data_IF_030055766562
#
_entry.id   IF_030055766562
#
_cell.length_a   1.000
_cell.length_b   1.000
_cell.length_c   1.000
_cell.angle_alpha   90.00
_cell.angle_beta   90.00
_cell.angle_gamma   90.00
#
_symmetry.space_group_name_H-M   'P 1'
#
loop_
_entity.id
_entity.type
_entity.pdbx_description
1 polymer ?
#
# COMPACT_ATOMS: atom_id res chain seq x y z
N UNK A 1 17.39 6.54 -54.57
CA UNK A 1 16.11 5.85 -53.97
C UNK A 1 17.08 5.25 -52.27
N UNK A 2 17.77 5.38 -52.15
CA UNK A 2 18.46 5.43 -50.64
C UNK A 2 18.03 6.43 -49.81
N UNK A 3 18.10 7.77 -50.54
CA UNK A 3 18.00 8.95 -49.33
C UNK A 3 16.76 9.63 -49.02
N UNK A 4 15.92 8.89 -49.78
CA UNK A 4 14.00 9.08 -49.35
C UNK A 4 13.94 7.86 -48.22
N UNK A 5 14.44 7.11 -47.92
CA UNK A 5 14.88 6.05 -47.25
C UNK A 5 15.03 6.71 -45.70
N UNK A 6 16.17 7.46 -45.53
CA UNK A 6 16.61 8.19 -44.45
C UNK A 6 16.16 9.10 -43.88
N UNK A 7 15.54 9.76 -44.34
CA UNK A 7 14.52 10.91 -44.45
C UNK A 7 12.84 10.81 -43.61
N UNK A 8 12.60 9.16 -43.83
CA UNK A 8 11.50 8.99 -43.28
C UNK A 8 11.41 8.19 -41.77
N UNK A 9 12.53 7.72 -41.89
CA UNK A 9 13.45 7.46 -40.52
C UNK A 9 13.42 8.12 -39.48
N UNK A 10 13.87 9.39 -40.11
CA UNK A 10 14.34 10.34 -38.85
C UNK A 10 13.19 10.92 -38.64
N UNK A 11 12.40 11.25 -39.02
CA UNK A 11 10.80 11.51 -38.88
C UNK A 11 9.96 10.52 -38.10
N UNK A 12 10.39 9.62 -37.94
CA UNK A 12 9.42 8.38 -36.73
C UNK A 12 10.33 8.56 -35.66
N UNK A 13 12.03 8.39 -35.83
CA UNK A 13 12.21 8.51 -34.56
C UNK A 13 12.38 9.54 -33.77
N UNK A 14 11.86 10.58 -34.00
CA UNK A 14 11.50 11.81 -33.54
C UNK A 14 10.32 11.62 -32.58
N UNK A 15 9.22 10.68 -33.32
CA UNK A 15 7.82 10.36 -32.61
C UNK A 15 7.96 9.67 -31.11
N UNK A 16 8.97 9.04 -30.79
CA UNK A 16 8.69 8.07 -29.88
C UNK A 16 10.24 8.35 -28.82
N UNK A 17 10.62 9.60 -29.00
CA UNK A 17 11.50 10.13 -28.24
C UNK A 17 10.54 11.10 -27.23
N UNK A 18 10.30 10.89 -25.73
CA UNK A 18 9.49 11.81 -25.40
C UNK A 18 7.78 11.60 -24.91
N UNK A 19 7.51 10.37 -24.94
CA UNK A 19 6.19 10.59 -23.88
C UNK A 19 6.70 11.28 -22.47
N UNK A 20 6.92 12.63 -22.87
CA UNK A 20 6.84 13.43 -21.42
C UNK A 20 5.65 13.11 -20.83
N UNK A 21 6.51 12.92 -19.53
CA UNK A 21 5.54 12.99 -18.24
C UNK A 21 4.85 13.74 -18.62
N UNK A 22 3.32 14.25 -19.06
CA UNK A 22 2.48 15.18 -19.20
C UNK A 22 2.79 15.82 -17.31
N UNK A 23 3.53 17.00 -17.47
CA UNK A 23 3.64 17.64 -16.11
C UNK A 23 2.14 18.07 -15.81
N UNK A 24 1.14 17.39 -16.10
CA UNK A 24 -0.09 17.61 -15.14
C UNK A 24 -0.11 17.52 -13.70
N UNK A 25 -0.46 19.15 -14.02
CA UNK A 25 -0.67 18.99 -12.26
C UNK A 25 -1.96 18.40 -12.21
N UNK A 26 -1.90 17.11 -11.67
CA UNK A 26 -3.15 16.37 -11.29
C UNK A 26 -2.73 15.73 -10.35
N UNK A 27 -4.18 16.19 -9.28
CA UNK A 27 -5.05 14.99 -8.17
C UNK A 27 -4.53 15.57 -7.27
N UNK A 28 -5.04 16.93 -6.72
CA UNK A 28 -4.26 17.37 -5.26
C UNK A 28 -5.37 17.41 -4.27
N UNK A 29 -6.43 16.07 -4.61
CA UNK A 29 -7.18 15.69 -3.93
C UNK A 29 -6.99 14.18 -3.59
N UNK A 30 -7.82 13.83 -1.77
CA UNK A 30 -7.72 12.61 -1.46
C UNK A 30 -9.13 12.11 -1.57
N UNK A 31 -8.93 10.81 -1.74
CA UNK A 31 -10.27 10.17 -1.79
C UNK A 31 -10.47 9.17 -0.77
N UNK A 32 -11.55 9.00 0.27
CA UNK A 32 -11.28 8.28 1.39
C UNK A 32 -12.45 7.47 1.56
N UNK A 33 -12.72 6.58 1.62
CA UNK A 33 -13.93 5.41 1.48
C UNK A 33 -14.17 4.69 2.34
N UNK A 34 -15.16 4.70 3.46
CA UNK A 34 -15.52 3.91 4.90
C UNK A 34 -17.04 2.68 4.75
N UNK A 35 -16.34 2.00 5.59
CA UNK A 35 -17.25 0.86 5.08
C UNK A 35 -17.04 -0.12 6.37
N UNK A 36 -18.37 -0.59 6.70
CA UNK A 36 -18.08 -1.76 8.22
C UNK A 36 -17.51 -3.01 7.89
N UNK A 37 -16.82 -3.06 8.90
CA UNK A 37 -16.03 -4.45 9.05
C UNK A 37 -16.80 -5.77 8.49
N UNK A 38 -18.23 -5.80 9.51
CA UNK A 38 -19.09 -6.71 9.22
C UNK A 38 -19.69 -7.49 8.05
N UNK A 39 -19.11 -6.61 6.98
CA UNK A 39 -19.80 -7.40 5.74
C UNK A 39 -18.97 -8.44 4.93
N UNK A 40 -17.64 -8.70 5.49
CA UNK A 40 -17.55 -10.15 5.38
C UNK A 40 -17.49 -11.28 6.24
N UNK A 41 -18.55 -10.66 7.26
CA UNK A 41 -19.27 -12.01 8.36
C UNK A 41 -20.46 -12.77 7.38
N UNK A 42 -20.95 -11.94 6.46
CA UNK A 42 -22.10 -12.38 5.23
C UNK A 42 -21.41 -13.16 4.50
N UNK A 43 -19.95 -13.61 4.47
CA UNK A 43 -19.75 -14.59 3.80
C UNK A 43 -19.23 -16.29 4.20
N UNK A 44 -20.04 -17.11 3.32
CA UNK A 44 -20.25 -18.66 4.33
C UNK A 44 -18.95 -19.42 4.68
N UNK A 45 -17.92 -18.98 4.20
CA UNK A 45 -16.51 -19.44 4.55
C UNK A 45 -15.19 -18.59 3.96
N UNK A 46 -14.17 -18.48 5.09
CA UNK A 46 -13.10 -18.21 4.67
C UNK A 46 -12.67 -17.84 3.63
N UNK A 47 -12.71 -18.76 2.84
CA UNK A 47 -12.13 -18.32 1.17
C UNK A 47 -13.04 -17.20 0.84
N UNK A 48 -14.45 -17.42 0.95
CA UNK A 48 -15.26 -16.38 0.27
C UNK A 48 -15.16 -15.14 1.19
N UNK A 49 -14.71 -15.01 2.34
CA UNK A 49 -14.53 -13.81 3.08
C UNK A 49 -13.04 -13.26 2.60
N UNK A 50 -11.74 -14.22 2.17
CA UNK A 50 -10.92 -13.53 1.93
C UNK A 50 -11.29 -12.88 0.41
N UNK A 51 -11.95 -13.92 -0.15
CA UNK A 51 -12.30 -13.57 -2.01
C UNK A 51 -12.80 -12.23 -2.03
N UNK A 52 -13.90 -11.78 -1.07
CA UNK A 52 -14.76 -10.79 -1.09
C UNK A 52 -13.60 -9.23 -0.46
N UNK A 53 -13.18 -9.70 0.54
CA UNK A 53 -12.10 -8.48 0.80
C UNK A 53 -11.13 -8.14 -0.42
N UNK A 54 -10.79 -9.20 -1.39
CA UNK A 54 -9.89 -8.96 -2.11
C UNK A 54 -10.74 -8.28 -3.54
N UNK A 55 -12.36 -8.85 -3.62
CA UNK A 55 -12.70 -7.80 -4.53
C UNK A 55 -13.35 -6.05 -4.10
N UNK A 56 -13.02 -6.00 -3.09
CA UNK A 56 -13.19 -4.79 -2.71
C UNK A 56 -11.93 -4.03 -2.54
N UNK A 57 -10.74 -4.55 -2.27
CA UNK A 57 -8.97 -4.46 -2.82
C UNK A 57 -9.04 -3.78 -3.92
N UNK A 58 -9.22 -4.43 -5.25
CA UNK A 58 -9.46 -4.51 -6.73
C UNK A 58 -10.20 -2.98 -7.06
N UNK A 59 -11.43 -2.87 -5.83
CA UNK A 59 -11.79 -2.05 -6.22
C UNK A 59 -11.35 -0.63 -5.99
N UNK A 60 -11.17 -0.47 -4.77
CA UNK A 60 -10.20 0.44 -3.92
C UNK A 60 -8.96 0.89 -4.75
N UNK A 61 -8.31 -0.03 -5.91
CA UNK A 61 -7.08 0.35 -6.87
C UNK A 61 -7.39 0.65 -7.29
N UNK A 62 -8.20 0.50 -8.61
CA UNK A 62 -8.81 0.64 -9.34
C UNK A 62 -9.25 1.84 -9.71
N UNK A 63 -9.88 2.76 -9.27
CA UNK A 63 -10.77 4.28 -8.48
C UNK A 63 -9.67 4.89 -7.78
N UNK A 64 -8.35 4.76 -7.48
CA UNK A 64 -7.04 5.58 -6.93
C UNK A 64 -7.71 5.91 -5.73
N UNK A 65 -8.64 5.28 -4.74
CA UNK A 65 -8.61 5.22 -2.85
C UNK A 65 -7.70 5.39 -2.64
N UNK A 66 -7.24 6.44 -1.52
CA UNK A 66 -5.95 7.12 -0.92
C UNK A 66 -6.08 6.30 0.54
N UNK A 67 -7.49 6.32 1.48
CA UNK A 67 -7.69 5.55 2.38
C UNK A 67 -8.72 5.18 2.85
N UNK A 68 -8.81 3.72 3.14
CA UNK A 68 -10.16 3.20 3.52
C UNK A 68 -10.00 2.62 5.10
N UNK A 69 -11.23 3.65 5.67
CA UNK A 69 -11.84 3.30 6.68
C UNK A 69 -12.44 2.06 6.95
N UNK A 70 -12.29 1.50 7.86
CA UNK A 70 -13.01 0.29 8.48
C UNK A 70 -13.67 0.51 9.79
N UNK A 71 -14.91 0.73 9.78
CA UNK A 71 -15.83 1.17 11.00
C UNK A 71 -16.39 0.31 11.57
N UNK A 72 -16.45 -0.23 12.98
CA UNK A 72 -17.11 -0.62 13.94
C UNK A 72 -18.61 -0.51 13.82
N UNK A 73 -19.22 -0.98 13.13
CA UNK A 73 -21.12 -1.06 12.84
C UNK A 73 -21.84 -1.35 14.26
N UNK A 74 -21.58 -2.39 15.26
CA UNK A 74 -21.94 -2.85 15.85
C UNK A 74 -21.29 -2.15 17.05
N UNK A 75 -22.28 -1.55 17.92
CA UNK A 75 -21.84 -1.04 19.36
C UNK A 75 -21.22 -1.79 19.92
N UNK A 76 -20.92 -3.07 19.48
CA UNK A 76 -19.90 -3.65 20.63
C UNK A 76 -18.68 -2.93 21.17
N UNK A 77 -18.99 -2.44 22.21
CA UNK A 77 -18.51 -1.70 23.29
C UNK A 77 -17.55 -3.31 23.11
N UNK A 78 -15.94 -3.16 23.28
CA UNK A 78 -14.92 -3.55 24.06
C UNK A 78 -15.03 -3.98 25.52
N UNK A 79 -15.89 -4.85 25.78
CA UNK A 79 -15.95 -4.90 27.00
C UNK A 79 -14.84 -5.93 27.48
N UNK A 80 -14.01 -5.26 27.79
CA UNK A 80 -12.40 -5.48 29.42
C UNK A 80 -12.68 -6.87 28.97
N UNK A 81 -11.98 -8.01 28.71
CA UNK A 81 -11.66 -8.77 28.96
C UNK A 81 -12.04 -10.19 30.20
N UNK A 82 -12.28 -11.07 29.90
CA UNK A 82 -12.51 -12.69 30.42
C UNK A 82 -13.80 -12.29 31.40
N UNK A 83 -14.17 -13.78 30.76
CA UNK A 83 -15.19 -14.28 31.90
C UNK A 83 -16.52 -14.29 31.37
N UNK A 84 -17.24 -15.15 30.79
CA UNK A 84 -17.88 -16.28 31.05
C UNK A 84 -18.76 -16.70 29.81
N UNK A 85 -18.87 -18.12 29.95
CA UNK A 85 -18.53 -19.09 29.25
C UNK A 85 -17.55 -19.84 28.37
N UNK A 86 -17.24 -20.77 28.91
CA UNK A 86 -16.20 -21.86 28.83
C UNK A 86 -17.00 -23.07 28.42
N UNK A 87 -17.90 -22.92 27.11
CA UNK A 87 -18.42 -24.28 26.93
C UNK A 87 -19.54 -24.10 25.81
N UNK A 88 -19.06 -24.64 24.50
CA UNK A 88 -19.44 -25.05 23.34
C UNK A 88 -18.79 -23.54 22.39
N UNK A 89 -17.05 -23.86 22.13
CA UNK A 89 -16.83 -23.33 20.50
C UNK A 89 -15.71 -24.56 20.21
N UNK A 90 -16.37 -25.06 19.59
CA UNK A 90 -15.55 -25.80 18.67
C UNK A 90 -14.09 -25.49 18.50
N UNK A 91 -12.96 -26.13 19.09
CA UNK A 91 -11.68 -26.18 18.79
C UNK A 91 -10.84 -25.80 17.62
N UNK A 92 -11.65 -25.83 16.36
CA UNK A 92 -11.10 -25.58 15.42
C UNK A 92 -10.77 -24.26 14.61
N UNK A 93 -11.17 -23.40 15.48
CA UNK A 93 -11.00 -22.05 15.04
C UNK A 93 -10.42 -21.05 15.61
N UNK A 94 -9.64 -21.38 16.62
CA UNK A 94 -8.61 -20.69 17.34
C UNK A 94 -7.56 -19.91 16.95
N UNK A 95 -7.54 -19.71 15.67
CA UNK A 95 -6.56 -18.80 15.31
C UNK A 95 -6.85 -17.77 13.99
N UNK A 96 -8.35 -17.60 13.20
CA UNK A 96 -8.42 -16.45 13.11
C UNK A 96 -9.33 -15.10 13.59
N UNK A 97 -8.44 -14.23 13.01
CA UNK A 97 -9.22 -13.14 14.34
C UNK A 97 -10.65 -12.99 14.18
N UNK A 98 -11.01 -13.03 15.34
CA UNK A 98 -12.19 -12.98 15.71
C UNK A 98 -13.17 -11.71 15.28
N UNK A 99 -12.53 -10.72 15.46
CA UNK A 99 -12.83 -9.29 14.53
C UNK A 99 -12.93 -9.55 12.99
N UNK A 100 -13.89 -9.19 12.81
CA UNK A 100 -13.99 -9.13 11.34
C UNK A 100 -13.42 -7.62 10.48
N UNK A 101 -13.38 -6.73 11.36
CA UNK A 101 -12.49 -5.37 11.25
C UNK A 101 -10.92 -5.41 10.96
N UNK A 102 -10.41 -5.90 12.25
CA UNK A 102 -8.85 -6.61 11.39
C UNK A 102 -8.80 -7.72 10.81
N UNK A 103 -9.79 -8.75 10.30
CA UNK A 103 -9.50 -9.41 9.32
C UNK A 103 -9.76 -8.90 8.13
N UNK A 104 -10.68 -8.09 8.06
CA UNK A 104 -11.13 -6.62 6.63
C UNK A 104 -8.92 -6.24 6.52
N UNK A 105 -9.18 -6.21 7.53
CA UNK A 105 -7.86 -4.72 6.85
C UNK A 105 -6.21 -5.68 7.01
N UNK A 106 -6.34 -6.52 7.61
CA UNK A 106 -5.38 -7.16 7.42
C UNK A 106 -4.72 -7.44 5.80
N UNK A 107 -6.13 -8.24 5.01
CA UNK A 107 -5.96 -8.79 3.69
C UNK A 107 -6.24 -7.65 2.79
N UNK A 108 -6.42 -6.15 3.43
CA UNK A 108 -6.39 -5.01 2.42
C UNK A 108 -4.60 -4.76 2.45
N UNK A 109 -4.26 -4.53 3.58
CA UNK A 109 -2.82 -4.52 3.68
C UNK A 109 -2.30 -5.30 2.85
N UNK A 110 -2.30 -6.66 3.03
CA UNK A 110 -1.43 -7.56 2.54
C UNK A 110 -1.50 -7.38 1.22
N UNK A 111 -2.98 -6.71 0.27
CA UNK A 111 -2.75 -6.85 -1.15
C UNK A 111 -2.22 -5.52 -1.55
N UNK A 112 -2.17 -4.45 -0.81
CA UNK A 112 -1.36 -3.07 -0.85
C UNK A 112 0.01 -3.35 -1.28
N UNK A 113 0.32 -4.21 0.17
CA UNK A 113 1.79 -4.18 0.18
C UNK A 113 2.36 -4.79 -0.91
N UNK A 114 3.21 -4.50 -1.86
CA UNK A 114 4.25 -4.87 -3.16
C UNK A 114 4.66 -6.31 -2.55
N UNK A 115 4.51 -7.20 -3.74
CA UNK A 115 5.08 -8.55 -3.42
C UNK A 115 6.41 -9.18 -2.50
N UNK A 116 7.22 -8.22 -3.19
CA UNK A 116 8.70 -8.05 -2.53
C UNK A 116 9.19 -8.04 -1.22
N UNK A 117 8.00 -7.35 -0.40
CA UNK A 117 7.70 -6.30 0.46
C UNK A 117 7.41 -7.54 1.68
N UNK A 118 6.14 -8.71 0.91
CA UNK A 118 5.70 -9.09 2.27
C UNK A 118 6.38 -10.13 2.98
N UNK A 119 7.05 -10.81 2.86
CA UNK A 119 7.89 -11.42 3.45
C UNK A 119 8.58 -11.02 4.82
N UNK A 120 8.56 -9.64 4.45
CA UNK A 120 9.48 -9.05 5.13
C UNK A 120 8.80 -8.03 6.84
N UNK A 121 7.70 -8.09 5.91
CA UNK A 121 6.31 -6.77 6.86
C UNK A 121 5.55 -7.74 7.39
N UNK A 122 5.12 -9.04 6.60
CA UNK A 122 4.11 -10.38 7.12
C UNK A 122 4.48 -11.59 7.41
N UNK A 123 4.23 -11.68 8.71
CA UNK A 123 4.48 -13.09 9.60
C UNK A 123 3.77 -13.97 9.33
N UNK A 124 3.96 -15.34 8.92
CA UNK A 124 3.04 -16.00 9.01
C UNK A 124 1.57 -16.40 9.49
N UNK A 125 0.24 -15.85 8.91
CA UNK A 125 -1.04 -15.63 9.58
C UNK A 125 -2.19 -16.53 9.47
N UNK A 126 -2.80 -16.84 10.04
CA UNK A 126 -3.85 -17.95 9.75
C UNK A 126 -4.75 -16.92 8.93
N UNK A 127 -5.44 -15.24 9.00
CA UNK A 127 -5.45 -14.83 8.13
C UNK A 127 -5.89 -14.69 6.63
N UNK A 128 -4.06 -14.65 6.38
CA UNK A 128 -3.38 -14.99 5.19
C UNK A 128 -3.27 -16.42 4.52
N UNK A 129 -3.52 -17.24 5.12
CA UNK A 129 -3.89 -19.00 4.56
C UNK A 129 -4.28 -19.02 3.41
N UNK A 130 -5.35 -18.15 2.79
CA UNK A 130 -6.01 -18.45 1.49
C UNK A 130 -5.57 -16.93 0.84
N UNK A 131 -4.80 -16.28 1.03
CA UNK A 131 -4.47 -15.03 0.26
C UNK A 131 -3.56 -15.23 -1.29
N UNK A 132 -2.90 -16.32 -1.52
CA UNK A 132 -3.11 -16.93 -2.82
C UNK A 132 -3.90 -17.29 -3.65
N UNK A 133 -5.65 -17.20 -3.20
CA UNK A 133 -6.31 -16.74 -3.74
C UNK A 133 -6.78 -15.64 -5.06
N UNK A 134 -6.39 -14.68 -4.17
CA UNK A 134 -6.50 -13.07 -4.03
C UNK A 134 -6.24 -12.91 -5.28
N UNK A 135 -7.00 -12.66 -6.22
CA UNK A 135 -6.09 -11.66 -7.69
C UNK A 135 -5.36 -10.57 -7.29
N UNK A 136 -3.94 -10.36 -8.24
CA UNK A 136 -3.73 -9.80 -7.82
C UNK A 136 -3.84 -7.82 -8.03
N UNK A 137 -3.39 -6.51 -7.48
CA UNK A 137 -4.22 -5.27 -7.87
C UNK A 137 -3.56 -4.50 -9.04
N UNK A 138 -1.93 -4.86 -9.27
CA UNK A 138 -1.04 -4.59 -10.65
C UNK A 138 -0.96 -3.14 -10.08
N UNK A 139 -0.92 -2.14 -8.80
CA UNK A 139 -0.56 -0.80 -8.38
C UNK A 139 0.65 -0.06 -8.91
N UNK A 140 0.98 0.77 -9.39
CA UNK A 140 2.16 1.47 -9.73
C UNK A 140 2.99 1.25 -8.96
N UNK A 141 3.10 1.28 -7.76
CA UNK A 141 4.18 0.67 -6.72
C UNK A 141 4.47 -0.84 -6.68
N UNK A 142 3.32 -1.90 -7.06
CA UNK A 142 4.00 -3.31 -7.28
C UNK A 142 5.36 -3.72 -8.33
N UNK A 143 5.78 -2.96 -8.52
CA UNK A 143 7.49 -2.65 -9.31
C UNK A 143 7.71 -4.03 -9.80
N UNK A 144 8.25 -4.89 -10.85
CA UNK A 144 8.81 -5.72 -10.92
C UNK A 144 10.69 -5.88 -10.41
N UNK A 145 10.99 -6.94 -10.45
CA UNK A 145 12.56 -6.90 -10.23
C UNK A 145 13.20 -5.80 -11.38
N UNK A 146 12.98 -6.36 -12.30
CA UNK A 146 13.76 -5.23 -13.20
C UNK A 146 13.43 -3.96 -13.75
N UNK A 147 12.42 -3.83 -13.60
CA UNK A 147 11.44 -2.94 -14.49
C UNK A 147 12.14 -1.55 -13.37
N UNK A 148 12.13 -0.46 -14.32
CA UNK A 148 13.43 1.18 -13.91
C UNK A 148 11.63 1.71 -13.54
N UNK A 149 11.47 2.52 -12.60
CA UNK A 149 10.86 3.14 -11.73
C UNK A 149 11.45 4.13 -10.81
N UNK A 150 11.13 5.60 -11.09
CA UNK A 150 11.22 6.95 -10.71
C UNK A 150 10.95 7.19 -8.45
N UNK A 151 10.17 5.47 -8.12
CA UNK A 151 9.62 5.54 -7.05
C UNK A 151 10.00 4.28 -6.81
N UNK A 152 9.98 3.78 -5.68
CA UNK A 152 9.83 2.47 -5.02
C UNK A 152 9.61 2.54 -3.55
N UNK A 153 8.89 1.72 -3.30
CA UNK A 153 8.49 0.65 -2.11
C UNK A 153 9.83 0.10 -1.60
N UNK A 154 10.18 0.30 -0.04
CA UNK A 154 10.97 -0.39 0.96
C UNK A 154 11.34 -0.78 1.97
N UNK A 155 11.63 -1.59 2.44
CA UNK A 155 12.06 -1.95 4.07
C UNK A 155 13.06 -2.14 4.21
N UNK A 156 13.26 -1.22 5.83
CA UNK A 156 14.77 -1.37 6.12
C UNK A 156 15.14 -3.04 6.54
N UNK A 157 16.81 -3.13 6.15
CA UNK A 157 16.71 -4.52 6.56
C UNK A 157 17.75 -4.63 8.03
N UNK A 158 18.81 -3.20 7.62
CA UNK A 158 19.43 -3.04 8.51
C UNK A 158 20.39 -1.69 8.61
N UNK A 159 21.19 -1.55 9.31
CA UNK A 159 22.13 0.05 9.79
C UNK A 159 23.60 -0.53 9.70
N UNK A 160 24.16 1.07 9.00
CA UNK A 160 25.44 -0.06 8.70
C UNK A 160 26.13 0.22 9.21
N UNK A 161 27.36 -0.23 9.92
CA UNK A 161 27.78 0.29 11.61
C UNK A 161 28.78 0.84 11.38
N UNK A 162 29.20 2.28 12.13
CA UNK A 162 29.38 3.36 11.58
C UNK A 162 28.98 4.36 10.93
N UNK A 163 27.74 4.63 10.46
CA UNK A 163 27.20 5.84 10.08
C UNK A 163 25.42 6.07 9.66
N UNK A 164 25.43 7.36 9.62
CA UNK A 164 24.20 7.94 9.52
C UNK A 164 23.39 7.09 8.40
N UNK A 165 23.58 5.85 7.57
CA UNK A 165 23.05 5.42 6.66
C UNK A 165 22.57 4.22 7.34
N UNK A 166 21.66 3.52 5.92
CA UNK A 166 20.81 2.57 6.38
C UNK A 166 20.19 1.71 5.29
N UNK A 167 20.31 0.09 4.99
CA UNK A 167 20.31 -0.58 3.70
C UNK A 167 18.99 -1.02 3.59
N UNK A 168 18.65 -1.02 2.82
CA UNK A 168 16.74 -1.10 2.08
C UNK A 168 16.87 -2.45 1.19
N UNK A 169 15.65 -3.20 1.44
CA UNK A 169 14.91 -3.95 0.38
C UNK A 169 14.23 -3.39 -0.51
N UNK A 170 14.42 -3.17 -1.74
CA UNK A 170 13.30 -2.45 -2.85
C UNK A 170 13.17 -3.36 -4.14
N UNK A 171 13.21 -4.10 -3.76
CA UNK A 171 12.95 -5.65 -4.92
C UNK A 171 13.80 -5.33 -5.54
N UNK A 172 15.05 -4.82 -6.13
CA UNK A 172 16.09 -5.03 -7.02
C UNK A 172 17.15 -6.03 -6.59
N UNK A 173 17.82 -6.40 -7.54
CA UNK A 173 18.98 -7.40 -7.50
C UNK A 173 19.93 -6.84 -6.26
N UNK A 174 20.09 -5.62 -6.51
CA UNK A 174 21.10 -5.13 -5.49
C UNK A 174 20.40 -4.45 -4.29
N UNK A 175 20.80 -4.52 -3.09
CA UNK A 175 20.17 -3.49 -1.93
C UNK A 175 20.58 -2.00 -2.13
N UNK A 176 19.64 -0.86 -1.54
CA UNK A 176 19.82 0.20 -1.68
C UNK A 176 19.66 0.86 -0.31
N UNK A 177 21.31 1.36 -0.73
CA UNK A 177 21.46 2.62 0.82
C UNK A 177 20.56 4.06 0.71
N UNK A 178 20.35 4.33 1.88
CA UNK A 178 19.91 5.87 2.12
C UNK A 178 21.21 6.35 3.02
N UNK A 179 20.77 7.87 3.06
CA UNK A 179 21.18 8.77 3.89
C UNK A 179 20.81 8.98 5.57
N UNK A 180 19.99 8.15 5.72
CA UNK A 180 19.25 8.39 7.12
C UNK A 180 19.22 6.53 7.61
N UNK A 181 19.29 7.02 9.50
CA UNK A 181 19.63 5.84 10.46
C UNK A 181 18.23 5.83 10.67
N UNK A 182 17.38 4.94 10.31
CA UNK A 182 15.96 4.41 10.24
C UNK A 182 16.15 2.90 10.93
N UNK A 183 15.44 2.36 11.62
CA UNK A 183 14.89 1.23 12.65
C UNK A 183 14.77 0.21 11.30
N UNK A 184 15.08 -1.12 11.81
CA UNK A 184 15.09 -2.07 10.53
C UNK A 184 13.69 -2.35 10.61
N UNK A 185 12.95 -2.97 9.63
CA UNK A 185 11.44 -3.12 9.76
C UNK A 185 10.90 -2.09 9.47
N UNK A 186 11.02 -0.42 9.31
CA UNK A 186 9.95 0.39 8.41
C UNK A 186 9.75 0.20 7.36
N UNK A 187 8.87 0.52 6.41
CA UNK A 187 8.38 0.66 5.02
C UNK A 187 8.78 2.31 5.02
N UNK A 188 9.16 2.28 3.98
CA UNK A 188 9.70 3.55 3.33
C UNK A 188 9.46 3.84 2.01
N UNK A 189 9.14 4.91 1.42
CA UNK A 189 9.30 5.19 -0.23
C UNK A 189 10.29 6.00 -0.38
N UNK A 190 11.35 5.43 -1.61
CA UNK A 190 12.17 5.39 -2.12
C UNK A 190 11.88 6.96 -3.49
N UNK A 191 13.10 7.51 -3.53
CA UNK A 191 13.22 8.21 -5.03
C UNK A 191 14.62 7.87 -5.40
N UNK A 192 13.99 6.75 -6.35
CA UNK A 192 15.44 6.23 -7.10
C UNK A 192 15.94 7.27 -7.86
N UNK A 193 15.52 8.11 -8.23
CA UNK A 193 16.24 9.29 -9.23
C UNK A 193 16.15 8.46 -10.92
N UNK A 194 17.43 8.73 -11.30
CA UNK A 194 17.56 8.04 -12.91
C UNK A 194 18.87 6.94 -12.34
N UNK A 195 18.50 5.90 -11.58
CA UNK A 195 19.77 5.06 -11.16
C UNK A 195 19.55 4.01 -12.57
N UNK A 196 20.85 3.91 -13.17
CA UNK A 196 21.21 2.87 -13.96
C UNK A 196 21.61 1.57 -12.98
N UNK A 197 21.16 0.34 -13.78
CA UNK A 197 21.46 -1.28 -13.41
C UNK A 197 22.79 -1.39 -14.33
N UNK A 198 23.72 -0.19 -14.57
CA UNK A 198 24.64 -0.82 -15.17
C UNK A 198 25.31 -2.58 -14.27
N UNK A 199 26.50 -2.78 -14.81
CA UNK A 199 27.12 -4.10 -13.95
C UNK A 199 28.02 -3.64 -13.76
N UNK A 200 28.28 -2.77 -13.44
CA UNK A 200 29.43 -1.55 -12.83
C UNK A 200 29.57 -1.99 -11.46
N UNK A 201 30.98 -2.27 -10.92
CA UNK A 201 31.33 -2.91 -9.14
C UNK A 201 30.86 -2.25 -7.95
N UNK A 202 29.59 -1.06 -7.77
CA UNK A 202 28.52 -0.42 -7.01
C UNK A 202 28.26 -1.84 -6.05
N UNK A 203 28.07 -2.32 -5.16
CA UNK A 203 27.90 -3.30 -3.86
C UNK A 203 26.29 -2.85 -3.86
N UNK A 204 25.89 -1.44 -4.26
CA UNK A 204 25.18 -0.95 -3.62
C UNK A 204 23.71 0.48 -4.63
N UNK A 205 23.05 0.83 -4.89
CA UNK A 205 22.16 1.49 -5.11
C UNK A 205 22.13 2.80 -4.50
N UNK A 206 22.24 4.29 -4.65
CA UNK A 206 22.01 4.74 -3.66
C UNK A 206 20.36 5.65 -4.06
N UNK A 207 19.89 5.71 -3.21
CA UNK A 207 18.43 6.93 -3.03
C UNK A 207 18.39 7.77 -1.66
N UNK A 208 17.30 8.38 -1.98
CA UNK A 208 16.59 9.12 -0.85
C UNK A 208 15.37 8.92 -0.28
N UNK A 209 15.22 8.88 0.81
CA UNK A 209 13.56 8.52 1.41
C UNK A 209 13.26 10.13 1.11
N UNK A 210 11.89 9.89 0.96
CA UNK A 210 10.69 10.63 0.26
C UNK A 210 9.34 10.11 1.14
N UNK A 211 8.49 11.37 1.47
CA UNK A 211 7.03 10.87 1.25
C UNK A 211 6.20 9.95 0.73
N UNK A 212 5.25 9.84 1.34
CA UNK A 212 4.78 8.36 0.50
C UNK A 212 4.14 9.16 -0.67
N UNK A 213 3.53 10.72 -0.14
CA UNK A 213 2.55 11.40 -0.78
C UNK A 213 3.33 11.91 -2.36
N UNK A 214 4.72 11.92 -2.28
CA UNK A 214 5.40 12.42 -3.76
C UNK A 214 5.17 12.02 -4.71
N UNK A 215 4.83 10.57 -4.66
CA UNK A 215 4.53 9.76 -5.81
C UNK A 215 3.35 9.77 -6.72
N UNK A 216 2.14 10.64 -5.96
CA UNK A 216 0.63 11.36 -6.04
C UNK A 216 1.33 12.20 -6.91
N UNK A 217 1.90 13.60 -6.57
CA UNK A 217 1.65 14.85 -6.92
C UNK A 217 2.69 14.48 -8.44
N UNK A 218 3.47 13.29 -8.84
CA UNK A 218 3.72 13.16 -10.12
C UNK A 218 3.29 12.41 -10.65
N UNK A 219 1.97 12.49 -10.31
CA UNK A 219 0.60 11.64 -11.14
C UNK A 219 0.61 10.34 -10.66
N UNK A 220 1.36 9.47 -10.23
CA UNK A 220 1.15 7.91 -9.75
C UNK A 220 0.28 7.40 -8.81
N UNK A 221 -0.54 6.26 -8.87
CA UNK A 221 -1.50 6.29 -7.60
C UNK A 221 -0.34 5.53 -7.21
N UNK A 222 -0.46 5.44 -5.36
CA UNK A 222 0.34 4.82 -4.88
C UNK A 222 -0.09 4.10 -3.46
N UNK A 223 -1.00 3.08 -3.67
CA UNK A 223 -1.68 2.66 -3.14
C UNK A 223 -2.89 3.47 -1.84
N UNK A 224 -3.50 2.79 -0.73
CA UNK A 224 -3.88 3.44 -0.13
C UNK A 224 -3.46 3.06 0.99
N UNK A 225 -3.66 4.16 2.36
CA UNK A 225 -3.57 3.69 4.22
C UNK A 225 -4.62 3.05 4.77
N UNK A 226 -4.85 2.10 5.10
CA UNK A 226 -5.72 1.55 6.24
C UNK A 226 -5.85 2.12 7.55
N UNK A 227 -7.32 2.64 8.28
CA UNK A 227 -7.49 3.01 9.16
C UNK A 227 -8.97 2.18 9.75
N UNK A 228 -8.69 1.74 11.10
CA UNK A 228 -9.85 1.27 12.03
C UNK A 228 -10.34 2.12 12.75
N UNK A 229 -11.54 2.74 12.47
CA UNK A 229 -12.52 3.82 13.67
C UNK A 229 -13.80 2.62 14.54
N UNK A 230 -13.33 2.93 16.01
CA UNK A 230 -14.39 2.28 16.66
C UNK A 230 -16.25 2.54 16.66
N UNK A 231 -16.01 3.38 15.76
CA UNK A 231 -17.20 3.70 15.31
C UNK A 231 -17.95 4.37 13.89
N UNK A 232 -18.69 4.42 13.41
CA UNK A 232 -19.15 5.64 12.44
C UNK A 232 -18.81 7.22 12.68
N UNK A 233 -19.13 7.36 14.39
CA UNK A 233 -18.53 9.16 13.96
C UNK A 233 -16.81 9.36 13.94
N UNK A 234 -16.34 8.33 14.71
CA UNK A 234 -14.23 8.14 14.61
C UNK A 234 -14.39 8.38 13.11
N UNK A 235 -14.86 7.90 12.37
CA UNK A 235 -14.58 7.92 10.87
C UNK A 235 -14.56 9.75 10.47
N UNK A 236 -15.12 10.11 11.10
CA UNK A 236 -15.27 11.84 10.77
C UNK A 236 -14.16 12.56 11.58
N UNK A 237 -13.87 12.27 13.26
CA UNK A 237 -13.55 12.76 13.83
C UNK A 237 -11.84 12.82 14.43
N UNK A 238 -11.52 11.42 13.96
CA UNK A 238 -10.13 10.84 13.99
C UNK A 238 -9.69 10.87 12.40
N UNK A 239 -9.86 11.62 11.57
CA UNK A 239 -9.73 11.70 10.17
C UNK A 239 -8.16 12.60 10.00
N UNK A 240 -7.27 11.72 9.45
CA UNK A 240 -6.02 11.86 9.10
C UNK A 240 -5.88 13.18 7.90
N UNK A 241 -6.47 13.63 7.54
CA UNK A 241 -6.41 14.75 6.73
C UNK A 241 -7.06 16.16 7.26
N UNK A 242 -6.10 17.06 7.43
CA UNK A 242 -6.81 18.40 7.50
C UNK A 242 -7.74 18.59 7.31
N UNK A 243 -8.59 19.54 7.98
CA UNK A 243 -9.90 20.01 7.73
C UNK A 243 -9.77 21.16 6.75
N UNK A 244 -10.04 21.37 5.42
CA UNK A 244 -9.66 22.18 4.74
C UNK A 244 -11.03 23.49 4.90
N UNK A 245 -11.01 24.35 5.92
CA UNK A 245 -11.84 25.04 6.23
C UNK A 245 -13.38 25.49 6.99
N UNK A 246 -13.88 25.49 8.13
CA UNK A 246 -14.57 25.86 9.06
C UNK A 246 -16.39 25.65 8.80
N UNK A 247 -16.85 24.52 7.68
CA UNK A 247 -17.65 24.79 7.43
C UNK A 247 -18.62 22.98 8.18
N UNK A 248 -17.45 22.13 8.42
CA UNK A 248 -17.56 20.96 9.69
C UNK A 248 -18.08 21.33 10.79
N UNK A 249 -17.94 22.17 11.36
CA UNK A 249 -17.95 22.81 12.77
C UNK A 249 -19.48 22.02 12.88
N UNK A 250 -20.45 22.04 11.95
CA UNK A 250 -22.19 22.52 12.27
C UNK A 250 -22.10 20.54 11.79
N UNK A 251 -21.39 19.92 11.67
CA UNK A 251 -21.76 18.31 11.08
C UNK A 251 -21.64 17.21 13.15
N UNK A 252 -20.82 18.53 13.72
CA UNK A 252 -21.24 17.58 15.41
C UNK A 252 -22.75 17.28 16.03
N UNK A 253 -23.75 17.50 15.11
CA UNK A 253 -24.87 17.05 15.23
C UNK A 253 -25.70 15.97 14.73
N UNK A 254 -25.16 14.86 14.50
CA UNK A 254 -25.92 13.82 14.26
C UNK A 254 -25.26 12.72 15.32
#
# INVERSE_FOLDING_TARGET
MAEHKRKKNSQNIKHTKQKKIRSNTKKLYTVSIALPGSIIDNAQSIELKTYLAGQLARSFAIFNVDEIVIFNELGMQKSSQSQIDSHTKNKREEGISSDPNVFLARILQYLETPQYLRKELFPVHQDLTYAGLLNPLDCPHHVRKEEKSPFREGVIINKKSGGETSLVNAGLSKHVIIDKSIKPGVRVTLDMGNYETSKNDNQYIEAKVISPKVPKQHGLYWGYNIRIADSISKVFTECSYPVRNKEIANIQNF
#
